data_IF_427537808583
#
_entry.id   IF_427537808583
#
_cell.length_a   1.000
_cell.length_b   1.000
_cell.length_c   1.000
_cell.angle_alpha   90.00
_cell.angle_beta   90.00
_cell.angle_gamma   90.00
#
_symmetry.space_group_name_H-M   'P 1'
#
loop_
_entity.id
_entity.type
_entity.pdbx_description
1 polymer ?
#
# COMPACT_ATOMS: atom_id res chain seq x y z
N UNK A 1 -83.04 34.69 1.62
CA UNK A 1 -83.15 33.73 0.51
C UNK A 1 -81.16 34.47 -0.41
N UNK A 2 -80.46 33.00 -0.16
CA UNK A 2 -79.63 33.24 -0.70
C UNK A 2 -79.06 32.31 -1.62
N UNK A 3 -78.51 32.62 -3.20
CA UNK A 3 -78.57 31.40 -4.22
C UNK A 3 -76.80 31.45 -3.45
N UNK A 4 -76.50 30.09 -3.54
CA UNK A 4 -74.91 29.23 -3.87
C UNK A 4 -74.74 29.70 -5.38
N UNK A 5 -73.62 30.16 -5.32
CA UNK A 5 -72.42 29.78 -6.68
C UNK A 5 -71.65 28.80 -6.65
N UNK A 6 -71.58 27.46 -6.68
CA UNK A 6 -70.52 26.70 -6.92
C UNK A 6 -69.44 27.19 -7.94
N UNK A 7 -68.44 27.41 -7.34
CA UNK A 7 -66.93 27.49 -7.87
C UNK A 7 -66.50 26.61 -8.28
N UNK A 8 -66.64 25.81 -9.59
CA UNK A 8 -65.42 24.73 -10.14
C UNK A 8 -64.33 25.12 -10.56
N UNK A 9 -63.31 24.31 -9.76
CA UNK A 9 -62.22 24.67 -9.94
C UNK A 9 -61.33 23.70 -10.79
N UNK A 10 -61.11 24.22 -11.68
CA UNK A 10 -59.87 23.15 -13.06
C UNK A 10 -58.80 23.08 -12.55
N UNK A 11 -58.39 21.85 -11.65
CA UNK A 11 -57.29 21.49 -11.51
C UNK A 11 -56.88 21.10 -12.57
N UNK A 12 -55.97 21.56 -12.78
CA UNK A 12 -54.99 21.29 -13.94
C UNK A 12 -54.12 20.56 -13.63
N UNK A 13 -53.48 19.44 -13.51
CA UNK A 13 -52.55 18.17 -13.79
C UNK A 13 -51.57 18.06 -14.29
N UNK A 14 -50.38 19.23 -14.29
CA UNK A 14 -49.79 18.92 -15.07
C UNK A 14 -48.73 17.91 -15.06
N UNK A 15 -48.39 16.44 -15.73
CA UNK A 15 -47.55 15.27 -15.18
C UNK A 15 -46.29 16.14 -15.73
N UNK A 16 -45.43 16.61 -14.65
CA UNK A 16 -44.20 16.74 -14.87
C UNK A 16 -43.42 14.83 -14.73
N UNK A 17 -43.43 14.58 -16.04
CA UNK A 17 -42.80 13.97 -16.12
C UNK A 17 -40.86 14.30 -16.15
N UNK A 18 -40.97 14.05 -14.84
CA UNK A 18 -39.35 13.23 -14.50
C UNK A 18 -39.06 12.83 -15.18
N UNK A 19 -38.00 12.56 -16.44
CA UNK A 19 -36.97 11.95 -17.22
C UNK A 19 -35.91 11.84 -15.73
N UNK A 20 -36.08 10.65 -14.53
CA UNK A 20 -35.34 10.09 -14.29
C UNK A 20 -34.18 9.26 -15.02
N UNK A 21 -32.96 10.18 -15.41
CA UNK A 21 -31.89 10.45 -16.13
C UNK A 21 -31.18 9.30 -15.06
N UNK A 22 -31.50 8.00 -15.42
CA UNK A 22 -30.63 7.05 -14.11
C UNK A 22 -29.44 6.66 -14.83
N UNK A 23 -28.99 7.61 -14.20
CA UNK A 23 -27.00 7.35 -14.54
C UNK A 23 -26.73 6.14 -14.80
N UNK A 24 -27.26 5.27 -15.59
CA UNK A 24 -26.52 3.97 -15.86
C UNK A 24 -24.78 4.03 -15.47
N UNK A 25 -24.48 3.96 -14.33
CA UNK A 25 -23.29 3.08 -13.76
C UNK A 25 -22.97 2.36 -14.70
N UNK A 26 -22.08 2.99 -15.62
CA UNK A 26 -21.61 1.96 -16.43
C UNK A 26 -20.82 0.54 -16.09
N UNK A 27 -21.18 -0.65 -16.03
CA UNK A 27 -20.51 -1.55 -15.55
C UNK A 27 -19.07 -1.09 -15.48
N UNK A 28 -18.24 -1.50 -14.20
CA UNK A 28 -17.03 -1.15 -14.15
C UNK A 28 -16.30 -2.33 -15.08
N UNK A 29 -16.02 -1.92 -16.58
CA UNK A 29 -15.64 -3.26 -17.59
C UNK A 29 -14.37 -3.14 -17.08
N UNK A 30 -14.11 -4.77 -16.91
CA UNK A 30 -12.94 -5.45 -16.51
C UNK A 30 -11.79 -5.34 -18.25
N UNK A 31 -11.24 -4.07 -18.27
CA UNK A 31 -9.98 -3.82 -18.88
C UNK A 31 -9.18 -4.94 -19.22
N UNK A 32 -9.52 -5.59 -20.10
CA UNK A 32 -8.92 -6.64 -21.02
C UNK A 32 -7.27 -6.31 -20.44
N UNK A 33 -6.14 -7.54 -20.21
CA UNK A 33 -5.01 -7.20 -20.89
C UNK A 33 -4.51 -6.13 -22.05
N UNK A 34 -5.19 -6.17 -23.05
CA UNK A 34 -4.87 -5.45 -23.97
C UNK A 34 -5.17 -4.15 -23.98
N UNK A 35 -5.35 -3.34 -22.78
CA UNK A 35 -5.50 -1.91 -22.53
C UNK A 35 -4.07 -1.24 -22.77
N UNK A 36 -4.18 -0.26 -23.38
CA UNK A 36 -2.83 0.66 -23.30
C UNK A 36 -2.27 1.21 -22.04
N UNK A 37 -2.81 1.82 -21.02
CA UNK A 37 -2.40 2.14 -19.67
C UNK A 37 -2.29 0.90 -18.60
N UNK A 38 -3.00 0.16 -18.98
CA UNK A 38 -2.21 -1.47 -18.41
C UNK A 38 -1.49 -2.27 -18.83
N UNK A 39 -0.85 -2.13 -19.65
CA UNK A 39 0.09 -2.28 -20.32
C UNK A 39 1.49 -1.02 -20.29
N UNK A 40 1.15 0.31 -20.67
CA UNK A 40 2.32 1.09 -19.84
C UNK A 40 2.28 0.94 -18.33
N UNK A 41 1.30 1.13 -17.60
CA UNK A 41 1.82 0.36 -16.09
C UNK A 41 2.59 -0.81 -16.06
N UNK A 42 2.32 -1.68 -16.25
CA UNK A 42 2.76 -3.05 -15.72
C UNK A 42 4.66 -3.45 -16.92
N UNK A 43 5.06 -2.69 -17.66
CA UNK A 43 5.86 -2.95 -18.43
C UNK A 43 6.91 -1.41 -17.70
N UNK A 44 6.33 -0.27 -16.87
CA UNK A 44 6.91 1.28 -16.36
C UNK A 44 7.34 0.28 -15.13
N UNK A 45 6.65 -0.97 -14.36
CA UNK A 45 6.93 -1.55 -13.17
C UNK A 45 7.81 -2.28 -13.35
N UNK A 46 8.58 -3.19 -14.34
CA UNK A 46 9.04 -3.74 -14.91
C UNK A 46 10.26 -3.39 -15.45
N UNK A 47 10.25 -2.36 -15.65
CA UNK A 47 11.51 -1.73 -16.35
C UNK A 47 12.70 -1.72 -15.41
N UNK A 48 14.10 -1.21 -16.10
CA UNK A 48 14.98 -1.02 -14.99
C UNK A 48 15.33 0.59 -15.06
N UNK A 49 14.27 1.27 -15.54
CA UNK A 49 14.28 2.72 -15.23
C UNK A 49 14.43 3.30 -14.03
N UNK A 50 14.87 4.20 -13.63
CA UNK A 50 14.96 5.06 -12.64
C UNK A 50 13.81 5.64 -11.85
N UNK A 51 12.99 6.35 -13.08
CA UNK A 51 11.99 6.73 -13.04
C UNK A 51 10.50 6.11 -13.57
N UNK A 52 10.66 4.81 -13.34
CA UNK A 52 9.88 3.93 -13.75
C UNK A 52 8.63 4.05 -12.71
N UNK A 53 8.57 4.63 -11.46
CA UNK A 53 7.87 4.46 -10.42
C UNK A 53 6.61 5.93 -11.08
N UNK A 54 7.67 7.24 -10.99
CA UNK A 54 7.03 8.09 -11.69
C UNK A 54 6.41 8.25 -13.23
N UNK A 55 6.90 7.26 -14.10
CA UNK A 55 6.17 6.89 -15.45
C UNK A 55 4.64 5.94 -14.91
N UNK A 56 5.16 4.79 -14.12
CA UNK A 56 3.83 4.39 -13.70
C UNK A 56 2.38 4.86 -13.11
N UNK A 57 3.02 6.08 -12.41
CA UNK A 57 1.84 6.95 -12.00
C UNK A 57 1.06 7.69 -12.82
N UNK A 58 1.48 7.60 -14.11
CA UNK A 58 0.33 8.48 -14.75
C UNK A 58 -0.76 7.48 -15.40
N UNK A 59 -0.70 6.13 -15.05
CA UNK A 59 -1.40 5.69 -15.64
C UNK A 59 -2.54 4.96 -14.48
N UNK A 60 -2.34 5.00 -13.27
CA UNK A 60 -2.79 5.08 -11.93
C UNK A 60 -3.74 6.12 -11.45
N UNK A 61 -5.03 5.59 -11.04
CA UNK A 61 -6.03 6.27 -10.40
C UNK A 61 -5.71 6.82 -8.96
N UNK A 62 -5.73 7.93 -8.54
CA UNK A 62 -5.18 8.67 -7.25
C UNK A 62 -6.33 7.92 -6.20
N UNK A 63 -5.57 7.96 -4.88
CA UNK A 63 -6.16 7.70 -3.77
C UNK A 63 -7.12 6.29 -4.03
N UNK A 64 -6.44 5.30 -4.79
CA UNK A 64 -6.85 4.21 -4.78
C UNK A 64 -5.96 2.91 -4.40
N UNK A 65 -6.64 1.50 -4.34
CA UNK A 65 -5.17 0.57 -4.09
C UNK A 65 -4.59 0.17 -4.87
N UNK A 66 -4.51 0.42 -6.35
CA UNK A 66 -3.22 0.58 -6.96
C UNK A 66 -2.42 1.55 -6.78
N UNK A 67 -2.71 2.68 -6.17
CA UNK A 67 -1.40 4.00 -6.04
C UNK A 67 -1.47 3.30 -4.42
N UNK A 68 -1.93 2.90 -3.68
CA UNK A 68 -1.35 2.52 -2.43
C UNK A 68 -0.38 0.94 -2.67
N UNK A 69 -0.66 0.17 -3.81
CA UNK A 69 0.10 -0.65 -4.21
C UNK A 69 1.54 0.34 -4.87
N UNK A 70 1.74 0.93 -5.68
CA UNK A 70 2.70 1.88 -5.91
C UNK A 70 3.37 2.43 -4.95
N UNK A 71 3.04 2.88 -4.07
CA UNK A 71 3.39 3.62 -3.32
C UNK A 71 4.54 2.88 -2.50
N UNK A 72 3.74 1.32 -2.13
CA UNK A 72 4.72 0.25 -1.13
C UNK A 72 5.83 -0.32 -2.47
N UNK A 73 5.49 -0.24 -3.23
CA UNK A 73 6.88 -0.55 -4.30
C UNK A 73 8.09 0.56 -4.71
N UNK A 74 7.67 1.68 -4.59
CA UNK A 74 8.61 2.74 -4.27
C UNK A 74 9.43 2.53 -3.45
N UNK A 75 8.69 2.97 -1.80
CA UNK A 75 9.43 2.42 -1.10
C UNK A 75 10.31 1.03 -0.51
N UNK A 76 9.73 0.10 -1.07
CA UNK A 76 10.61 -0.72 -1.07
C UNK A 76 11.71 -0.71 -1.88
N UNK A 77 11.41 -0.60 -2.93
CA UNK A 77 12.70 -0.15 -4.06
C UNK A 77 13.71 0.48 -3.33
N UNK A 78 13.02 1.69 -2.50
CA UNK A 78 13.87 2.55 -1.71
C UNK A 78 14.76 2.21 -0.72
N UNK A 79 13.93 1.24 -0.05
CA UNK A 79 14.84 0.80 1.61
C UNK A 79 15.69 -0.62 1.06
N UNK A 80 15.42 -1.13 -0.04
CA UNK A 80 16.90 -2.20 -0.55
C UNK A 80 18.06 -1.62 -1.35
N UNK A 81 17.63 -0.29 -1.89
CA UNK A 81 18.99 0.73 -2.40
C UNK A 81 19.32 1.31 -1.14
N UNK A 82 18.70 1.66 0.12
CA UNK A 82 19.89 1.99 0.61
C UNK A 82 20.54 1.42 1.89
N UNK A 83 20.16 -0.06 1.73
CA UNK A 83 20.45 -0.87 2.90
C UNK A 83 21.70 -1.87 1.62
N UNK A 84 21.31 -1.94 0.27
CA UNK A 84 22.26 -2.31 -0.27
C UNK A 84 23.80 -2.15 0.16
N UNK A 85 23.54 -0.11 -0.24
CA UNK A 85 24.52 0.35 -0.65
C UNK A 85 25.52 0.14 0.75
N UNK A 86 25.22 0.24 1.79
CA UNK A 86 25.84 -0.43 3.41
C UNK A 86 26.73 1.16 3.50
N UNK A 87 26.40 2.47 2.63
CA UNK A 87 27.12 3.55 2.99
C UNK A 87 26.38 4.60 4.13
N UNK A 88 26.90 4.50 5.34
CA UNK A 88 25.97 5.26 6.30
C UNK A 88 26.06 7.02 5.74
N UNK A 89 24.18 6.85 5.56
CA UNK A 89 23.94 8.40 5.32
C UNK A 89 24.46 9.61 4.47
N UNK A 90 23.58 9.05 2.90
CA UNK A 90 22.98 10.14 2.47
C UNK A 90 22.03 9.82 1.51
N UNK A 91 20.86 10.20 2.49
CA UNK A 91 19.64 10.31 2.17
C UNK A 91 19.36 11.36 2.28
N UNK A 92 19.09 12.34 0.86
CA UNK A 92 18.36 13.68 1.10
C UNK A 92 17.47 13.86 1.35
N UNK A 93 16.89 14.84 2.10
CA UNK A 93 15.83 14.78 2.84
C UNK A 93 14.44 15.26 1.50
N UNK A 94 14.31 15.35 0.64
CA UNK A 94 13.48 15.63 -0.89
C UNK A 94 13.41 14.62 -1.32
N UNK A 95 13.63 13.39 -1.33
CA UNK A 95 13.38 12.27 -2.63
C UNK A 95 13.83 11.44 -2.58
N UNK A 96 13.59 9.89 -2.02
CA UNK A 96 14.21 8.67 -2.48
C UNK A 96 14.41 8.28 -4.26
N UNK A 97 15.88 8.62 -4.51
CA UNK A 97 16.37 8.34 -5.88
C UNK A 97 16.48 6.72 -5.98
N UNK A 98 15.51 6.04 -6.90
CA UNK A 98 16.34 4.95 -6.97
C UNK A 98 16.91 5.19 -8.37
N UNK A 99 17.95 4.82 -7.84
CA UNK A 99 19.30 4.36 -9.01
C UNK A 99 19.38 3.12 -9.53
N UNK A 100 19.27 2.65 -10.58
CA UNK A 100 19.59 1.33 -11.05
C UNK A 100 18.87 0.31 -10.31
N UNK A 101 17.16 0.74 -10.45
CA UNK A 101 16.32 -0.43 -9.85
C UNK A 101 16.61 -2.29 -10.82
N UNK A 102 16.74 -2.80 -10.06
CA UNK A 102 16.56 -4.06 -10.45
C UNK A 102 15.58 -4.64 -11.75
N UNK A 103 15.98 -4.90 -12.66
CA UNK A 103 14.93 -5.15 -13.89
C UNK A 103 13.79 -6.29 -13.36
N UNK A 104 12.79 -6.01 -13.38
CA UNK A 104 11.62 -6.86 -13.34
C UNK A 104 11.81 -7.67 -15.28
N UNK A 105 10.42 -8.00 -14.59
CA UNK A 105 9.57 -8.78 -16.40
C UNK A 105 8.41 -9.06 -16.46
N UNK A 106 7.31 -8.45 -17.43
CA UNK A 106 6.09 -8.31 -16.93
C UNK A 106 5.50 -9.14 -18.52
N UNK A 107 4.99 -10.21 -18.41
CA UNK A 107 4.61 -11.29 -19.58
C UNK A 107 2.91 -11.33 -19.47
N UNK A 108 3.01 -11.30 -20.86
CA UNK A 108 1.37 -10.39 -21.49
C UNK A 108 0.96 -11.70 -21.76
N UNK A 109 -0.45 -12.33 -21.16
CA UNK A 109 -1.02 -12.96 -22.00
C UNK A 109 -2.98 -12.85 -22.52
N UNK A 110 -3.38 -13.20 -23.31
CA UNK A 110 -5.02 -12.68 -23.67
C UNK A 110 -5.66 -12.24 -22.24
N UNK A 111 -5.42 -12.47 -20.98
CA UNK A 111 -6.81 -12.00 -19.95
C UNK A 111 -5.54 -12.29 -18.67
N UNK A 112 -4.22 -11.85 -18.71
CA UNK A 112 -3.41 -11.93 -17.09
C UNK A 112 -1.83 -11.30 -18.01
N UNK A 113 -1.13 -10.59 -16.84
CA UNK A 113 0.11 -10.03 -16.95
C UNK A 113 0.63 -11.18 -15.70
N UNK A 114 1.89 -12.04 -16.03
CA UNK A 114 2.40 -12.48 -14.81
C UNK A 114 3.87 -11.52 -14.90
N UNK A 115 3.69 -11.38 -13.35
CA UNK A 115 4.56 -10.11 -13.19
C UNK A 115 5.89 -10.50 -11.91
N UNK A 116 7.34 -10.41 -12.42
CA UNK A 116 8.33 -10.51 -11.68
C UNK A 116 8.90 -9.06 -11.20
N UNK A 117 8.87 -8.55 -9.81
CA UNK A 117 9.92 -7.35 -9.64
C UNK A 117 10.79 -7.59 -8.62
N UNK A 118 11.61 -6.40 -8.18
CA UNK A 118 12.45 -6.62 -7.08
C UNK A 118 11.86 -6.96 -5.76
N UNK A 119 10.55 -6.32 -5.96
CA UNK A 119 9.91 -6.37 -4.26
C UNK A 119 9.04 -7.59 -4.10
N UNK A 120 9.29 -8.92 -3.81
CA UNK A 120 8.90 -10.31 -3.60
C UNK A 120 7.09 -10.12 -3.37
N UNK A 121 6.77 -9.23 -2.89
CA UNK A 121 5.42 -8.96 -2.22
C UNK A 121 4.62 -8.42 -3.52
N UNK A 122 4.76 -8.16 -5.25
CA UNK A 122 3.95 -7.69 -5.91
C UNK A 122 4.84 -8.79 -7.26
N UNK A 123 5.45 -10.01 -6.47
CA UNK A 123 5.02 -11.16 -7.83
C UNK A 123 4.16 -11.54 -8.08
N UNK A 124 3.34 -12.22 -9.31
CA UNK A 124 2.05 -12.58 -9.02
C UNK A 124 1.80 -12.80 -10.28
N UNK A 125 0.21 -13.15 -10.80
CA UNK A 125 -0.54 -13.19 -12.09
C UNK A 125 -1.76 -12.31 -11.82
N UNK A 126 -1.47 -11.17 -12.57
CA UNK A 126 -2.40 -10.26 -12.48
C UNK A 126 -3.49 -10.14 -13.21
N UNK A 127 -4.85 -9.83 -13.35
CA UNK A 127 -5.97 -9.79 -14.07
C UNK A 127 -7.36 -9.08 -13.32
N UNK A 128 -8.69 -8.81 -14.17
CA UNK A 128 -9.72 -8.52 -13.45
C UNK A 128 -9.45 -7.01 -13.29
N UNK A 129 -8.67 -6.07 -13.93
CA UNK A 129 -8.21 -4.65 -13.87
C UNK A 129 -9.63 -3.88 -13.92
N UNK A 130 -9.75 -2.89 -12.87
CA UNK A 130 -11.20 -2.04 -12.99
C UNK A 130 -9.95 -0.47 -13.56
N UNK A 131 -11.05 -0.23 -14.04
CA UNK A 131 -10.29 1.19 -14.44
C UNK A 131 -11.36 2.39 -13.87
N UNK A 132 -10.72 3.72 -13.91
CA UNK A 132 -11.69 4.87 -13.41
C UNK A 132 -12.34 5.49 -15.00
N UNK A 133 -12.87 6.51 -14.71
CA UNK A 133 -13.27 7.61 -15.88
C UNK A 133 -12.97 7.86 -16.95
N UNK A 134 -11.66 7.72 -16.43
CA UNK A 134 -10.46 8.40 -17.34
C UNK A 134 -9.00 7.44 -17.38
N UNK A 135 -9.77 6.06 -17.98
CA UNK A 135 -8.71 4.69 -18.00
C UNK A 135 -7.69 4.67 -17.28
N UNK A 136 -8.15 5.35 -16.31
CA UNK A 136 -6.59 4.68 -15.22
C UNK A 136 -6.75 3.52 -14.53
N UNK A 137 -5.73 2.91 -14.00
CA UNK A 137 -5.70 2.01 -12.89
C UNK A 137 -6.26 1.73 -11.66
N UNK A 138 -7.51 1.42 -11.04
CA UNK A 138 -8.11 1.73 -9.78
C UNK A 138 -7.50 0.80 -8.59
N UNK A 139 -7.56 -1.05 -9.40
CA UNK A 139 -7.47 -2.04 -8.73
C UNK A 139 -7.21 -3.05 -10.13
N UNK A 140 -6.98 -4.24 -9.59
CA UNK A 140 -6.92 -5.66 -10.08
C UNK A 140 -7.14 -6.51 -9.09
N UNK A 141 -7.02 -7.98 -9.24
CA UNK A 141 -7.00 -9.14 -9.11
C UNK A 141 -5.62 -10.04 -9.14
N UNK A 142 -4.90 -10.48 -8.36
CA UNK A 142 -4.03 -11.00 -8.16
C UNK A 142 -3.98 -12.61 -7.46
N UNK A 143 -3.57 -13.34 -8.88
CA UNK A 143 -2.68 -14.88 -7.99
C UNK A 143 -1.51 -15.85 -8.20
N UNK A 144 -1.79 -16.20 -7.72
CA UNK A 144 -0.20 -17.29 -7.64
C UNK A 144 0.33 -17.90 -8.73
N UNK A 145 -0.29 -18.55 -9.65
CA UNK A 145 -0.57 -19.22 -10.91
C UNK A 145 -1.54 -18.43 -11.92
N UNK A 146 -1.81 -18.54 -12.81
CA UNK A 146 -2.95 -18.35 -13.86
C UNK A 146 -4.33 -19.34 -13.57
N UNK A 147 -4.11 -20.20 -13.05
CA UNK A 147 -5.20 -21.48 -12.22
C UNK A 147 -5.30 -21.20 -10.65
N UNK A 148 -4.52 -20.00 -9.94
CA UNK A 148 -4.63 -19.74 -8.74
C UNK A 148 -6.13 -19.19 -8.59
N UNK A 149 -6.24 -19.35 -7.12
CA UNK A 149 -7.19 -18.35 -6.55
C UNK A 149 -6.61 -17.15 -6.51
N UNK A 150 -7.81 -16.40 -7.01
CA UNK A 150 -7.16 -14.97 -7.01
C UNK A 150 -8.13 -13.48 -6.35
N UNK A 151 -7.45 -12.58 -5.61
CA UNK A 151 -7.37 -11.65 -4.66
C UNK A 151 -7.76 -11.04 -5.24
N UNK A 152 -8.58 -9.75 -4.68
CA UNK A 152 -8.62 -8.37 -5.21
C UNK A 152 -7.99 -7.66 -4.36
N UNK A 153 -6.90 -6.85 -5.26
CA UNK A 153 -6.62 -5.67 -4.31
C UNK A 153 -6.78 -4.77 -3.28
N UNK A 154 -8.09 -4.63 -3.78
CA UNK A 154 -9.57 -4.30 -2.57
C UNK A 154 -9.35 -4.66 -1.51
N UNK A 155 -8.97 -6.01 -1.06
CA UNK A 155 -9.23 -6.82 0.22
C UNK A 155 -8.03 -7.00 0.44
N UNK A 156 -6.81 -6.84 0.35
CA UNK A 156 -5.09 -7.50 0.13
C UNK A 156 -4.26 -6.09 0.62
N UNK A 157 -4.38 -4.98 0.28
CA UNK A 157 -3.65 -4.05 0.39
C UNK A 157 -4.84 -2.91 1.21
N UNK A 158 -4.00 -2.23 2.16
CA UNK A 158 -4.76 -1.65 3.41
C UNK A 158 -3.41 -0.51 3.71
N UNK A 159 -4.08 0.85 4.00
CA UNK A 159 -3.54 1.96 4.43
C UNK A 159 -3.32 1.76 5.78
N UNK A 160 -2.01 2.57 6.89
CA UNK A 160 -2.33 1.93 8.23
C UNK A 160 -2.31 3.47 8.50
N UNK A 161 -2.97 3.59 9.58
CA UNK A 161 -3.07 4.84 10.62
C UNK A 161 -2.20 3.92 11.86
N UNK A 162 -1.67 4.69 12.53
CA UNK A 162 -1.09 4.38 14.24
C UNK A 162 0.02 5.24 14.23
N UNK A 163 0.07 4.98 15.67
CA UNK A 163 1.55 5.30 16.95
C UNK A 163 2.25 4.92 16.98
N UNK A 164 3.68 5.15 16.72
CA UNK A 164 5.09 4.55 17.45
C UNK A 164 5.00 4.91 19.23
N UNK A 165 4.93 3.57 19.99
CA UNK A 165 5.10 3.68 21.30
C UNK A 165 6.78 3.50 21.78
N UNK A 166 7.23 3.81 22.36
CA UNK A 166 8.74 3.36 22.84
C UNK A 166 8.06 2.73 24.20
N UNK A 167 8.71 1.40 24.58
CA UNK A 167 8.66 1.29 26.08
C UNK A 167 9.05 1.96 27.28
N UNK A 168 9.88 2.48 27.18
CA UNK A 168 10.90 3.45 27.74
C UNK A 168 10.78 5.09 27.62
N UNK A 169 10.57 5.14 26.03
CA UNK A 169 10.41 6.58 25.92
C UNK A 169 9.66 6.83 25.01
N UNK A 170 8.41 7.29 25.29
CA UNK A 170 7.06 7.74 24.39
C UNK A 170 7.09 8.77 23.02
N UNK A 171 8.18 8.80 22.70
CA UNK A 171 8.44 10.05 21.88
C UNK A 171 9.20 10.72 21.08
N UNK A 172 10.39 9.42 20.64
CA UNK A 172 11.46 9.45 20.15
C UNK A 172 11.55 9.33 18.61
N UNK A 173 10.26 8.23 18.00
CA UNK A 173 10.28 7.76 16.89
C UNK A 173 8.50 7.89 16.61
N UNK A 174 8.52 8.87 15.55
CA UNK A 174 7.06 9.43 14.62
C UNK A 174 6.59 8.52 13.87
N UNK A 175 5.71 7.85 14.37
CA UNK A 175 4.63 7.06 12.82
C UNK A 175 4.34 7.88 11.87
N UNK A 176 4.44 7.83 10.20
CA UNK A 176 4.25 8.96 10.06
C UNK A 176 2.98 8.52 9.09
N UNK A 177 3.57 7.08 7.93
CA UNK A 177 2.33 6.39 7.29
C UNK A 177 3.00 5.15 7.32
N UNK A 178 2.00 3.97 6.56
CA UNK A 178 2.17 2.78 6.35
C UNK A 178 1.23 2.14 5.17
N UNK A 179 1.80 1.20 5.39
CA UNK A 179 0.93 0.11 4.25
C UNK A 179 1.04 -1.22 4.66
N UNK A 180 0.15 -2.05 4.37
CA UNK A 180 -0.16 -3.51 4.50
C UNK A 180 -0.59 -4.26 3.29
N UNK A 181 0.22 -5.44 2.78
CA UNK A 181 -0.19 -6.19 1.84
C UNK A 181 -0.23 -7.47 2.34
N UNK A 182 -0.69 -8.68 1.52
CA UNK A 182 -1.14 -9.70 1.29
C UNK A 182 -0.76 -10.60 0.38
N UNK A 183 0.21 -11.05 0.17
CA UNK A 183 1.18 -11.08 -1.04
C UNK A 183 0.72 -12.97 -1.52
N UNK A 184 0.10 -13.61 -2.53
CA UNK A 184 0.17 -14.12 -3.51
C UNK A 184 1.09 -15.53 -2.88
N UNK A 185 2.00 -15.10 -2.23
CA UNK A 185 2.97 -16.54 -1.52
C UNK A 185 2.51 -16.93 -0.20
N UNK A 186 1.49 -16.24 0.21
CA UNK A 186 1.28 -16.30 1.84
C UNK A 186 1.82 -15.82 2.87
N UNK A 187 2.62 -14.82 2.42
CA UNK A 187 3.30 -13.78 3.10
C UNK A 187 2.44 -12.40 3.72
N UNK A 188 2.62 -12.05 4.27
CA UNK A 188 2.12 -10.91 4.81
C UNK A 188 3.22 -9.52 5.24
N UNK A 189 3.04 -8.60 4.38
CA UNK A 189 4.43 -7.39 4.53
C UNK A 189 3.76 -6.05 4.86
N UNK A 190 4.28 -5.91 6.30
CA UNK A 190 3.84 -4.75 6.62
C UNK A 190 4.93 -3.21 6.39
N UNK A 191 4.67 -2.17 5.33
CA UNK A 191 5.52 -0.96 5.48
C UNK A 191 5.29 0.10 6.34
N UNK A 192 5.86 0.11 7.07
CA UNK A 192 5.91 1.69 7.60
C UNK A 192 6.95 2.78 7.52
N UNK A 193 6.66 4.01 7.67
CA UNK A 193 7.61 5.18 7.43
C UNK A 193 7.87 5.77 8.41
N UNK A 194 8.66 5.72 9.17
CA UNK A 194 9.12 5.91 10.29
C UNK A 194 10.14 7.56 10.70
N UNK A 195 10.29 8.64 11.81
CA UNK A 195 10.90 9.76 12.03
C UNK A 195 11.69 9.32 13.06
N UNK A 196 12.71 9.45 13.24
CA UNK A 196 13.43 9.82 14.38
C UNK A 196 13.68 11.21 14.65
N UNK A 197 12.61 11.44 16.51
CA UNK A 197 12.43 12.65 16.64
C UNK A 197 13.48 13.02 17.89
N UNK A 198 13.85 11.99 18.03
CA UNK A 198 15.09 12.05 19.47
C UNK A 198 16.33 12.94 19.04
N UNK A 199 17.43 13.46 19.78
CA UNK A 199 18.54 13.73 20.34
C UNK A 199 19.71 13.20 19.49
N UNK A 200 19.41 11.67 19.67
CA UNK A 200 20.67 10.66 19.32
C UNK A 200 20.11 9.69 17.87
N UNK A 201 21.02 9.52 17.30
CA UNK A 201 20.95 8.22 16.34
C UNK A 201 20.11 7.13 17.00
N UNK A 202 19.34 6.43 15.78
CA UNK A 202 18.97 4.86 16.36
C UNK A 202 18.86 4.04 15.63
N UNK A 203 19.07 2.57 16.21
CA UNK A 203 18.90 1.51 15.39
C UNK A 203 17.96 0.51 14.97
N UNK A 204 17.38 -0.14 14.38
CA UNK A 204 16.42 -1.01 14.13
C UNK A 204 16.80 -2.25 13.59
N UNK A 205 16.60 -3.68 14.27
CA UNK A 205 17.10 -4.91 13.84
C UNK A 205 16.28 -5.49 13.36
N UNK A 206 17.09 -6.17 12.27
CA UNK A 206 16.60 -7.17 11.11
C UNK A 206 16.18 -8.49 11.70
N UNK A 207 15.95 -8.24 12.62
CA UNK A 207 15.27 -9.96 13.50
C UNK A 207 14.80 -9.46 14.62
N UNK A 208 14.03 -10.54 15.37
CA UNK A 208 13.23 -10.26 16.49
C UNK A 208 12.17 -9.50 16.30
N UNK A 209 11.48 -9.10 15.44
CA UNK A 209 10.40 -8.47 15.04
C UNK A 209 8.76 -9.61 15.35
N UNK A 210 8.30 -8.99 16.06
CA UNK A 210 6.94 -9.99 16.19
C UNK A 210 5.74 -8.92 15.98
N UNK A 211 4.55 -9.17 15.01
CA UNK A 211 3.62 -8.49 14.74
C UNK A 211 2.37 -9.77 15.41
N UNK A 212 1.74 -8.78 16.21
CA UNK A 212 0.22 -9.29 16.89
C UNK A 212 -0.70 -8.58 16.43
N UNK A 213 -1.44 -9.96 15.44
CA UNK A 213 -2.60 -9.14 15.07
C UNK A 213 -4.54 -9.11 16.17
N UNK A 214 -5.02 -8.73 15.68
CA UNK A 214 -6.13 -8.33 16.52
C UNK A 214 -6.96 -9.23 16.73
N UNK A 215 -6.91 -10.86 16.05
CA UNK A 215 -7.22 -12.08 16.80
C UNK A 215 -6.15 -12.79 17.88
N UNK A 216 -5.14 -12.28 17.94
CA UNK A 216 -4.48 -12.59 18.88
C UNK A 216 -2.94 -13.68 18.08
N UNK A 217 -3.20 -13.65 17.05
CA UNK A 217 -2.37 -14.32 16.37
C UNK A 217 -0.56 -13.31 16.44
N UNK A 218 0.53 -14.42 16.44
CA UNK A 218 1.41 -13.87 16.06
C UNK A 218 2.33 -15.07 14.96
N UNK A 219 2.97 -13.41 14.69
CA UNK A 219 3.96 -14.10 13.33
C UNK A 219 5.53 -13.15 12.96
N UNK A 220 6.62 -13.82 13.10
CA UNK A 220 7.59 -13.28 13.57
C UNK A 220 7.67 -12.33 12.45
N UNK A 221 8.20 -11.28 12.77
CA UNK A 221 9.06 -10.32 11.41
C UNK A 221 10.24 -9.79 11.09
N UNK A 222 10.43 -10.33 10.07
CA UNK A 222 11.96 -9.55 9.17
C UNK A 222 11.91 -9.01 8.76
N UNK A 223 12.82 -7.54 9.13
CA UNK A 223 12.41 -5.98 9.20
C UNK A 223 13.82 -6.21 8.12
N UNK A 224 13.18 -5.42 6.68
CA UNK A 224 14.12 -4.38 6.08
C UNK A 224 13.99 -3.19 5.43
N UNK A 225 15.04 -2.10 6.18
CA UNK A 225 15.98 -2.38 6.81
C UNK A 225 16.17 -2.20 8.02
N UNK A 226 17.38 -3.09 8.38
CA UNK A 226 18.06 -2.87 9.75
C UNK A 226 19.30 -1.96 9.99
N UNK A 227 19.17 -0.87 11.08
CA UNK A 227 20.76 -0.34 10.78
C UNK A 227 20.37 0.97 11.75
N UNK A 228 21.10 2.32 11.33
CA UNK A 228 21.26 3.42 12.24
C UNK A 228 20.67 4.76 10.90
N UNK A 229 19.56 5.09 11.83
CA UNK A 229 19.32 6.42 11.39
C UNK A 229 19.39 7.62 12.58
N UNK A 230 19.95 8.66 11.87
CA UNK A 230 20.04 10.09 12.44
C UNK A 230 18.91 10.35 12.87
N UNK A 231 19.33 11.86 14.24
CA UNK A 231 18.14 12.95 14.51
C UNK A 231 17.64 13.56 13.20
N UNK A 232 16.16 13.59 13.04
CA UNK A 232 15.25 13.84 12.13
C UNK A 232 15.23 13.07 11.02
N UNK A 233 15.83 11.91 10.65
CA UNK A 233 15.72 11.25 9.61
C UNK A 233 14.50 10.58 9.40
N UNK A 234 13.63 10.22 7.95
CA UNK A 234 12.76 9.93 7.75
C UNK A 234 13.59 8.03 7.02
N UNK A 235 12.50 6.60 7.92
CA UNK A 235 13.17 5.46 7.24
C UNK A 235 11.82 5.02 7.27
N UNK A 236 12.09 4.38 5.65
CA UNK A 236 11.21 3.27 5.33
C UNK A 236 11.25 1.73 5.87
N UNK A 237 10.46 1.20 6.57
CA UNK A 237 10.34 -0.22 7.19
C UNK A 237 9.86 -1.16 6.69
N UNK A 238 10.08 -2.27 6.21
CA UNK A 238 9.78 -3.17 5.14
C UNK A 238 9.64 -4.25 5.97
N UNK A 239 8.66 -4.79 6.68
CA UNK A 239 8.53 -5.50 7.76
C UNK A 239 7.68 -7.05 6.94
N UNK A 240 8.76 -8.34 6.57
CA UNK A 240 7.93 -9.68 6.14
C UNK A 240 7.35 -10.28 7.01
N UNK A 241 6.10 -10.68 7.36
CA UNK A 241 5.90 -11.41 8.33
C UNK A 241 5.96 -12.85 7.78
N UNK A 242 6.12 -14.23 8.73
CA UNK A 242 6.28 -15.43 8.46
C UNK A 242 5.46 -16.15 9.83
N UNK A 243 4.34 -16.52 9.12
CA UNK A 243 3.26 -17.28 9.80
C UNK A 243 2.04 -17.40 9.74
N UNK A 244 0.62 -17.34 10.24
CA UNK A 244 -0.52 -17.12 9.74
C UNK A 244 -1.15 -15.39 10.59
N UNK A 245 -0.78 -14.55 10.78
CA UNK A 245 -1.11 -13.43 10.83
C UNK A 245 -2.17 -13.31 9.73
N UNK A 246 -2.85 -12.32 9.90
CA UNK A 246 -3.79 -11.84 9.05
C UNK A 246 -3.84 -10.28 9.46
N UNK A 247 -3.90 -9.65 8.11
CA UNK A 247 -4.38 -8.00 8.56
C UNK A 247 -6.06 -7.96 8.38
N UNK A 248 -6.59 -7.58 9.29
CA UNK A 248 -8.17 -7.60 9.12
C UNK A 248 -8.42 -5.81 9.38
N UNK A 249 -9.50 -5.65 8.03
CA UNK A 249 -9.46 -4.49 7.72
C UNK A 249 -10.31 -3.80 9.30
N UNK A 250 -9.86 -2.65 9.43
CA UNK A 250 -10.95 -1.84 10.73
C UNK A 250 -10.37 -2.46 12.10
N UNK A 251 -9.31 -2.91 12.23
CA UNK A 251 -8.68 -3.47 13.21
C UNK A 251 -7.51 -3.04 13.77
N UNK A 252 -6.98 -3.01 14.83
CA UNK A 252 -5.89 -2.84 15.14
C UNK A 252 -4.67 -4.10 15.59
N UNK A 253 -3.54 -4.00 14.74
CA UNK A 253 -2.43 -4.56 15.29
C UNK A 253 -1.07 -4.04 15.84
N UNK A 254 -0.40 -4.82 16.19
CA UNK A 254 0.93 -4.58 17.20
C UNK A 254 1.95 -5.02 16.10
N UNK A 255 2.85 -4.16 15.77
CA UNK A 255 4.18 -4.77 15.96
C UNK A 255 5.66 -4.06 16.38
N UNK A 256 5.89 -4.92 16.44
CA UNK A 256 7.21 -4.79 17.80
C UNK A 256 8.47 -4.61 17.14
N UNK A 257 9.15 -3.86 17.50
CA UNK A 257 10.76 -3.88 16.50
C UNK A 257 11.64 -3.74 17.51
N UNK A 258 12.17 -4.35 17.43
CA UNK A 258 14.01 -4.19 18.21
C UNK A 258 14.39 -3.24 17.96
N UNK A 259 14.44 -1.88 19.21
CA UNK A 259 15.15 -0.87 19.22
C UNK A 259 16.25 -0.80 20.23
N UNK A 260 17.17 0.16 19.20
CA UNK A 260 18.60 0.64 20.47
C UNK A 260 18.50 1.93 20.05
N UNK A 261 19.02 2.85 21.45
CA UNK A 261 19.60 4.04 21.37
C UNK A 261 20.93 4.60 20.99
N UNK A 262 21.65 3.54 21.24
CA UNK A 262 23.28 3.25 20.36
C UNK A 262 23.39 2.68 18.77
N UNK A 263 23.63 3.25 18.09
CA UNK A 263 24.23 2.51 16.88
C UNK A 263 24.59 1.62 16.73
N UNK A 264 24.86 0.92 16.09
CA UNK A 264 25.63 -0.53 16.14
C UNK A 264 25.87 -1.76 17.60
N UNK A 265 25.23 -1.25 18.55
CA UNK A 265 25.05 -2.14 19.56
C UNK A 265 24.77 -2.98 19.19
N UNK A 266 25.77 -4.08 20.21
CA UNK A 266 25.51 -5.54 20.01
C UNK A 266 23.78 -6.10 20.30
N UNK A 267 23.35 -5.32 21.33
CA UNK A 267 22.44 -6.09 21.74
C UNK A 267 20.96 -4.83 21.43
N UNK A 268 19.87 -4.83 21.95
CA UNK A 268 19.30 -4.18 21.49
C UNK A 268 18.46 -3.49 23.25
N UNK A 269 18.30 -2.24 23.37
CA UNK A 269 17.65 -2.23 24.58
C UNK A 269 16.36 -2.12 24.80
N UNK A 270 15.67 -1.81 24.20
CA UNK A 270 13.98 -1.51 23.75
C UNK A 270 13.19 -2.08 23.07
N UNK A 271 12.20 -1.87 22.92
CA UNK A 271 11.17 -2.66 22.11
C UNK A 271 10.66 -1.00 21.45
N UNK A 272 10.30 -0.67 20.10
CA UNK A 272 9.16 -0.28 19.37
C UNK A 272 8.17 -0.91 19.03
N UNK A 273 6.93 -0.34 19.94
CA UNK A 273 5.33 -0.80 19.70
C UNK A 273 4.86 0.27 18.30
N UNK A 274 4.68 -0.57 17.25
CA UNK A 274 3.85 0.49 16.35
C UNK A 274 2.38 -0.25 16.43
N UNK A 275 1.61 0.76 16.94
CA UNK A 275 -0.12 0.38 17.06
C UNK A 275 -0.77 0.65 15.91
N UNK A 276 -1.05 -0.69 15.15
CA UNK A 276 -1.66 -0.27 13.42
C UNK A 276 -2.40 -0.76 13.19
N UNK A 277 -3.90 0.46 12.65
CA UNK A 277 -5.08 0.27 12.05
C UNK A 277 -4.99 0.41 10.62
N UNK A 278 -5.31 -1.12 9.96
CA UNK A 278 -5.71 -1.10 8.74
C UNK A 278 -6.85 -0.70 8.16
N UNK A 279 -7.23 0.24 6.90
CA UNK A 279 -8.34 0.92 6.95
C UNK A 279 -8.42 0.37 5.29
#
# INVERSE_FOLDING_TARGET
MLKNKKFLILVSSLFLSSNLITANAMPLTNAAVTNSNVKALFNAIASSDPDKVSIAQKYISQNSSADLALTMIQNSLSADKYWRSLKPFSVAPSGIVVTNPAKGSAKFSKNSISLKTPVPAFNGVYSDFKLDSKGKVKSWSVSKSASGTKSSLDSIIFSLSGVAENSDRAEEIEFRTGTAYQSTNGNTYIQTVLKNTSGSPKSIYFTGGVYRSADGKKSNATTLPGGCFAHDQVVVIDANLTGKSNIIKNTQGVLELPLNSICNAPWHETRLELRLTAK
#
